data_IF_337735142627
#
_entry.id   IF_337735142627
#
_cell.length_a   1.000
_cell.length_b   1.000
_cell.length_c   1.000
_cell.angle_alpha   90.00
_cell.angle_beta   90.00
_cell.angle_gamma   90.00
#
_symmetry.space_group_name_H-M   'P 1'
#
loop_
_entity.id
_entity.type
_entity.pdbx_description
1 polymer ?
#
# COMPACT_ATOMS: atom_id res chain seq x y z
N UNK A 1 5.39 42.80 -26.67
CA UNK A 1 5.59 41.83 -27.06
C UNK A 1 6.91 40.80 -26.76
N UNK A 2 8.02 40.79 -27.67
CA UNK A 2 8.90 39.70 -26.95
C UNK A 2 9.19 39.66 -25.30
N UNK A 3 9.19 41.06 -25.00
CA UNK A 3 9.48 40.77 -23.22
C UNK A 3 8.51 40.25 -22.11
N UNK A 4 7.07 40.32 -23.03
CA UNK A 4 5.98 39.34 -22.36
C UNK A 4 6.45 37.69 -22.67
N UNK A 5 6.66 37.37 -23.96
CA UNK A 5 6.97 35.87 -24.21
C UNK A 5 8.42 35.52 -23.64
N UNK A 6 9.16 36.62 -23.52
CA UNK A 6 10.31 36.22 -22.37
C UNK A 6 10.22 35.45 -20.59
N UNK A 7 9.08 36.35 -20.20
CA UNK A 7 8.64 36.38 -19.00
C UNK A 7 7.88 35.26 -19.09
N UNK A 8 6.82 34.92 -19.97
CA UNK A 8 6.07 33.63 -19.84
C UNK A 8 7.05 32.56 -20.10
N UNK A 9 7.90 32.37 -20.73
CA UNK A 9 8.67 31.17 -20.81
C UNK A 9 9.65 30.80 -19.63
N UNK A 10 9.87 31.65 -19.27
CA UNK A 10 10.61 31.36 -17.48
C UNK A 10 9.45 31.02 -16.77
N UNK A 11 8.44 31.61 -16.59
CA UNK A 11 7.25 31.02 -15.67
C UNK A 11 7.16 29.53 -16.14
N UNK A 12 6.60 29.52 -17.59
CA UNK A 12 6.79 27.60 -17.35
C UNK A 12 7.66 27.13 -17.32
N UNK A 13 9.11 27.39 -17.52
CA UNK A 13 9.91 26.46 -17.16
C UNK A 13 10.37 26.30 -15.58
N UNK A 14 9.80 27.15 -14.93
CA UNK A 14 9.88 27.58 -13.16
C UNK A 14 8.83 26.81 -12.91
N UNK A 15 7.59 26.59 -13.67
CA UNK A 15 6.72 25.65 -13.06
C UNK A 15 6.25 24.17 -13.32
N UNK A 16 7.62 24.21 -14.59
CA UNK A 16 8.05 22.36 -14.71
C UNK A 16 8.71 21.91 -13.91
N UNK A 17 9.73 22.70 -13.78
CA UNK A 17 10.86 22.88 -12.25
C UNK A 17 10.53 22.17 -11.50
N UNK A 18 9.53 22.98 -10.71
CA UNK A 18 8.94 23.05 -9.37
C UNK A 18 7.80 21.56 -9.32
N UNK A 19 6.92 21.18 -10.61
CA UNK A 19 6.34 19.98 -10.42
C UNK A 19 7.56 18.84 -10.56
N UNK A 20 8.68 18.89 -11.18
CA UNK A 20 9.46 17.67 -11.15
C UNK A 20 10.09 17.78 -9.68
N UNK A 21 10.51 18.66 -9.10
CA UNK A 21 11.14 18.70 -7.39
C UNK A 21 9.92 17.91 -6.64
N UNK A 22 8.59 18.75 -6.80
CA UNK A 22 7.85 18.83 -6.08
C UNK A 22 7.15 17.00 -6.05
N UNK A 23 7.61 16.32 -7.44
CA UNK A 23 7.65 14.88 -7.36
C UNK A 23 8.28 13.85 -6.62
N UNK A 24 9.80 14.53 -7.22
CA UNK A 24 10.90 14.04 -6.19
C UNK A 24 10.37 13.93 -4.71
N UNK A 25 10.02 15.24 -4.30
CA UNK A 25 9.61 15.38 -2.76
C UNK A 25 8.85 14.07 -2.09
N UNK A 26 7.80 14.42 -3.04
CA UNK A 26 6.53 13.39 -2.86
C UNK A 26 6.38 11.82 -2.45
N UNK A 27 7.41 11.24 -3.75
CA UNK A 27 7.82 10.22 -3.84
C UNK A 27 9.07 9.45 -2.91
N UNK A 28 10.19 10.50 -2.69
CA UNK A 28 11.27 10.35 -2.20
C UNK A 28 10.40 10.94 -0.75
N UNK A 29 10.34 11.71 -0.16
CA UNK A 29 9.81 12.06 1.25
C UNK A 29 9.30 10.61 2.06
N UNK A 30 8.21 10.15 1.41
CA UNK A 30 6.93 9.51 1.39
C UNK A 30 7.08 7.96 1.65
N UNK A 31 8.57 7.29 0.87
CA UNK A 31 9.49 5.78 0.32
C UNK A 31 10.20 6.09 1.62
N UNK A 32 11.36 7.80 2.08
CA UNK A 32 12.16 7.25 3.08
C UNK A 32 12.02 7.18 4.36
N UNK A 33 10.67 8.43 4.24
CA UNK A 33 10.31 8.62 5.88
C UNK A 33 9.25 7.90 6.53
N UNK A 34 8.68 7.12 5.49
CA UNK A 34 7.25 6.33 6.04
C UNK A 34 6.55 5.63 5.87
N UNK A 35 7.13 4.92 4.56
CA UNK A 35 6.54 3.89 4.14
C UNK A 35 4.46 3.64 4.26
N UNK A 36 4.25 4.76 4.22
CA UNK A 36 2.82 5.55 4.36
C UNK A 36 2.11 5.90 3.19
N UNK A 37 1.93 5.05 2.34
CA UNK A 37 0.30 5.00 0.70
C UNK A 37 0.08 6.53 1.08
N UNK A 38 -0.47 6.52 2.15
CA UNK A 38 -1.89 7.57 2.59
C UNK A 38 -0.92 9.48 2.59
N UNK A 39 0.24 9.19 3.00
CA UNK A 39 0.64 10.69 2.92
C UNK A 39 1.53 10.78 1.78
N UNK A 40 1.55 9.85 0.39
CA UNK A 40 1.84 10.33 -0.74
C UNK A 40 1.06 11.28 -1.25
N UNK A 41 -0.90 10.16 -1.06
CA UNK A 41 -2.13 10.89 -2.00
C UNK A 41 -2.54 12.38 -1.07
N UNK A 42 -2.06 12.53 0.38
CA UNK A 42 -2.65 13.88 0.96
C UNK A 42 -1.91 14.52 0.18
N UNK A 43 -0.04 14.60 0.22
CA UNK A 43 0.86 15.35 0.22
C UNK A 43 0.62 15.77 -1.37
N UNK A 44 0.23 15.02 -2.46
CA UNK A 44 0.43 14.95 -3.31
C UNK A 44 -1.03 16.14 -3.71
N UNK A 45 -1.86 15.89 -3.85
CA UNK A 45 -3.03 16.28 -3.46
C UNK A 45 -3.38 18.05 -2.90
N UNK A 46 -2.19 18.28 -1.95
CA UNK A 46 -2.27 19.56 -1.28
C UNK A 46 -1.32 20.07 -2.37
N UNK A 47 -0.58 19.90 -2.71
CA UNK A 47 0.70 20.39 -3.68
C UNK A 47 0.16 20.65 -4.90
N UNK A 48 -0.82 19.85 -5.79
CA UNK A 48 -1.51 19.77 -7.11
C UNK A 48 -2.52 21.15 -6.66
N UNK A 49 -3.13 21.21 -5.40
CA UNK A 49 -4.17 22.06 -5.26
C UNK A 49 -3.38 23.77 -5.07
N UNK A 50 -2.77 23.58 -3.87
CA UNK A 50 -1.42 25.11 -4.09
C UNK A 50 -1.31 25.34 -5.55
N UNK A 51 -0.84 24.27 -6.13
CA UNK A 51 -0.24 24.96 -7.65
C UNK A 51 -1.23 25.54 -8.55
N UNK A 52 -2.50 25.03 -8.41
CA UNK A 52 -3.47 25.05 -8.97
C UNK A 52 -4.41 26.88 -8.53
N UNK A 53 -4.11 26.85 -7.20
CA UNK A 53 -4.65 28.02 -7.04
C UNK A 53 -3.53 29.41 -7.26
N UNK A 54 -2.15 28.98 -7.02
CA UNK A 54 -1.29 30.31 -7.73
C UNK A 54 -1.29 30.25 -9.31
N UNK A 55 -1.73 28.88 -10.03
CA UNK A 55 -1.65 29.32 -11.41
C UNK A 55 -3.16 30.04 -12.19
N UNK A 56 -4.09 30.06 -11.16
CA UNK A 56 -5.12 30.59 -10.82
C UNK A 56 -5.37 32.11 -10.97
N UNK A 57 -4.19 32.51 -10.30
CA UNK A 57 -4.03 34.00 -9.95
C UNK A 57 -3.32 34.92 -10.54
N UNK A 58 -2.60 33.88 -12.11
CA UNK A 58 -1.90 34.73 -12.63
C UNK A 58 -2.80 34.77 -14.05
N UNK A 59 -3.17 35.56 -14.78
CA UNK A 59 -4.63 35.82 -15.48
C UNK A 59 -4.49 34.92 -16.71
N UNK A 60 -3.55 33.54 -17.05
CA UNK A 60 -3.31 33.52 -18.20
C UNK A 60 -2.80 31.87 -19.16
N UNK A 61 -2.65 31.54 -17.70
CA UNK A 61 -1.52 30.23 -18.00
C UNK A 61 -1.99 29.02 -17.77
N UNK A 62 -3.22 28.52 -18.10
CA UNK A 62 -3.44 27.09 -18.36
C UNK A 62 -2.52 25.86 -18.91
N UNK A 63 -2.04 26.62 -19.47
CA UNK A 63 -0.76 25.82 -19.94
C UNK A 63 0.16 25.31 -19.23
N UNK A 64 0.66 26.44 -18.61
CA UNK A 64 1.52 26.14 -17.00
C UNK A 64 0.68 25.33 -15.97
N UNK A 65 -0.49 25.51 -15.94
CA UNK A 65 -1.51 24.40 -14.86
C UNK A 65 -1.21 23.26 -15.38
N UNK A 66 -0.91 22.75 -16.56
CA UNK A 66 -1.43 21.55 -17.04
C UNK A 66 0.17 20.69 -16.97
N UNK A 67 1.38 21.53 -17.62
CA UNK A 67 2.78 21.19 -16.97
C UNK A 67 3.28 21.08 -16.08
N UNK A 68 2.37 21.69 -15.36
CA UNK A 68 2.98 21.24 -13.76
C UNK A 68 2.39 20.38 -13.05
N UNK A 69 0.87 19.78 -13.59
CA UNK A 69 0.14 18.84 -12.88
C UNK A 69 0.06 17.34 -13.70
N UNK A 70 0.24 17.97 -14.87
CA UNK A 70 0.71 16.30 -15.80
C UNK A 70 1.63 15.10 -15.72
N UNK A 71 2.78 15.63 -15.06
CA UNK A 71 4.02 14.58 -14.40
C UNK A 71 3.36 14.12 -13.32
N UNK A 72 3.09 15.18 -12.62
CA UNK A 72 2.52 14.04 -10.93
C UNK A 72 1.18 13.10 -11.43
N UNK A 73 0.25 13.72 -12.45
CA UNK A 73 -1.29 12.91 -12.86
C UNK A 73 -0.58 11.73 -13.55
N UNK A 74 0.54 11.74 -14.17
CA UNK A 74 0.87 10.35 -15.09
C UNK A 74 1.50 9.63 -14.11
N UNK A 75 2.19 9.86 -13.26
CA UNK A 75 3.16 9.26 -12.65
C UNK A 75 2.28 8.00 -11.51
N UNK A 76 1.11 8.64 -11.09
CA UNK A 76 0.06 8.27 -10.11
C UNK A 76 -0.90 7.82 -10.94
N UNK A 77 -1.19 8.08 -12.63
CA UNK A 77 -2.03 6.99 -13.33
C UNK A 77 -1.19 5.81 -13.40
N UNK A 78 0.04 5.83 -13.60
CA UNK A 78 0.92 4.73 -14.13
C UNK A 78 1.02 4.17 -12.77
N UNK A 79 1.07 4.06 -11.33
CA UNK A 79 1.06 3.57 -10.06
C UNK A 79 0.16 2.86 -9.85
N UNK A 80 -1.79 3.95 -10.17
CA UNK A 80 -2.77 2.91 -9.89
C UNK A 80 -2.79 2.39 -10.65
N UNK A 81 -2.71 2.06 -11.92
CA UNK A 81 -2.91 1.32 -13.17
C UNK A 81 -2.29 0.20 -12.82
N UNK A 82 -1.30 0.33 -12.47
CA UNK A 82 -0.03 -1.18 -12.46
C UNK A 82 0.43 -2.03 -11.14
N UNK A 83 0.25 -1.28 -10.32
CA UNK A 83 0.23 -1.71 -8.96
C UNK A 83 -1.28 -2.08 -7.96
N UNK A 84 -1.87 -0.57 -8.05
CA UNK A 84 -2.74 -0.38 -7.26
C UNK A 84 -4.46 -0.08 -8.14
N UNK A 85 -4.79 -1.50 -8.93
CA UNK A 85 -6.09 -0.75 -9.99
C UNK A 85 -7.07 -0.31 -9.06
N UNK A 86 -7.55 -0.78 -7.39
CA UNK A 86 -8.86 -0.74 -7.10
C UNK A 86 -8.86 1.10 -6.88
N UNK A 87 -7.55 1.52 -6.72
CA UNK A 87 -7.37 2.90 -6.42
C UNK A 87 -7.99 4.07 -7.81
N UNK A 88 -8.40 3.26 -8.79
CA UNK A 88 -8.59 4.02 -9.90
C UNK A 88 -9.55 5.59 -9.76
N UNK A 89 -10.24 5.43 -8.77
CA UNK A 89 -11.77 6.48 -8.46
C UNK A 89 -10.66 7.63 -7.83
N UNK A 90 -9.55 7.35 -7.97
CA UNK A 90 -8.54 8.63 -7.00
C UNK A 90 -7.64 9.55 -7.96
N UNK A 91 -7.60 9.11 -9.02
CA UNK A 91 -7.44 9.83 -10.25
C UNK A 91 -8.33 10.42 -11.07
N UNK A 92 -10.05 10.23 -10.74
CA UNK A 92 -10.87 11.10 -10.94
C UNK A 92 -11.02 12.39 -10.01
N UNK A 93 -11.02 12.13 -8.81
CA UNK A 93 -10.83 12.82 -7.53
C UNK A 93 -10.28 13.91 -7.60
N UNK A 94 -8.60 13.77 -8.21
CA UNK A 94 -7.53 14.51 -8.06
C UNK A 94 -7.64 15.60 -9.67
N UNK A 95 -8.15 15.04 -10.53
CA UNK A 95 -8.46 15.66 -11.89
C UNK A 95 -9.59 16.73 -11.77
N UNK A 96 -10.75 16.39 -10.96
CA UNK A 96 -11.57 16.93 -10.31
C UNK A 96 -10.98 18.43 -9.02
N UNK A 97 -10.13 17.99 -8.51
CA UNK A 97 -9.30 18.58 -7.14
C UNK A 97 -8.66 19.72 -8.18
N UNK A 98 -8.25 19.55 -9.10
CA UNK A 98 -7.28 20.63 -10.08
C UNK A 98 -8.42 21.56 -10.82
N UNK A 99 -9.45 21.02 -11.64
CA UNK A 99 -10.60 21.88 -12.06
C UNK A 99 -10.72 22.41 -11.05
N UNK A 100 -11.06 22.39 -9.96
CA UNK A 100 -11.92 22.95 -9.09
C UNK A 100 -11.27 24.15 -8.68
N UNK A 101 -9.55 23.85 -8.34
CA UNK A 101 -8.45 24.56 -7.71
C UNK A 101 -8.69 26.10 -9.14
N UNK A 102 -8.81 25.54 -9.95
CA UNK A 102 -8.70 26.28 -11.28
C UNK A 102 -9.86 27.44 -10.76
N UNK A 103 -11.12 26.94 -10.92
CA UNK A 103 -12.33 27.77 -11.19
C UNK A 103 -12.36 28.37 -9.43
N UNK A 104 -12.14 27.88 -8.48
CA UNK A 104 -12.08 28.49 -7.36
C UNK A 104 -11.33 29.59 -7.35
N UNK A 105 -9.85 30.11 -7.84
CA UNK A 105 -8.75 30.46 -8.25
C UNK A 105 -9.41 31.59 -8.61
N UNK A 106 -10.72 31.71 -9.85
CA UNK A 106 -11.40 33.00 -10.61
C UNK A 106 -12.47 33.21 -10.23
N UNK A 107 -13.28 32.67 -8.74
CA UNK A 107 -13.96 32.83 -7.79
C UNK A 107 -13.88 33.82 -6.82
N UNK A 108 -12.63 33.36 -6.24
CA UNK A 108 -11.81 33.62 -5.40
C UNK A 108 -11.80 35.60 -5.81
N UNK A 109 -11.74 35.70 -6.45
CA UNK A 109 -11.42 37.55 -6.94
C UNK A 109 -13.01 38.35 -6.72
N UNK A 110 -13.73 37.52 -6.94
CA UNK A 110 -15.43 37.98 -6.60
C UNK A 110 -15.62 37.39 -5.15
N UNK A 111 -15.62 36.65 -4.88
CA UNK A 111 -15.68 36.37 -3.14
C UNK A 111 -14.85 35.73 -2.66
N UNK A 112 -14.33 35.48 -2.10
CA UNK A 112 -13.02 35.23 -1.41
C UNK A 112 -13.68 34.80 -0.67
N UNK A 113 -14.69 34.92 0.67
CA UNK A 113 -15.25 34.02 2.04
C UNK A 113 -16.19 32.33 0.87
N UNK A 114 -16.54 32.63 0.20
CA UNK A 114 -17.03 32.00 -0.27
C UNK A 114 -15.92 30.44 -1.38
N UNK A 115 -14.57 30.70 -1.63
CA UNK A 115 -13.64 30.39 -1.90
C UNK A 115 -12.80 29.68 -0.83
N UNK A 116 -13.01 30.28 0.45
CA UNK A 116 -12.10 29.35 1.78
C UNK A 116 -12.65 28.75 2.19
N UNK A 117 -14.57 29.06 2.32
CA UNK A 117 -15.34 27.61 2.32
C UNK A 117 -15.22 26.55 1.94
N UNK A 118 -15.33 26.81 0.36
CA UNK A 118 -14.67 25.16 -0.43
C UNK A 118 -13.51 24.90 -0.30
N UNK A 119 -12.81 25.60 -0.11
CA UNK A 119 -11.15 24.64 -0.03
C UNK A 119 -11.21 24.01 1.25
N UNK A 120 -12.21 24.67 2.60
CA UNK A 120 -12.48 23.94 3.76
C UNK A 120 -12.62 22.40 3.36
N UNK A 121 -13.60 22.98 2.78
CA UNK A 121 -14.72 21.75 2.50
C UNK A 121 -13.94 20.32 1.76
N UNK A 122 -13.28 20.66 0.47
CA UNK A 122 -12.33 19.72 0.12
C UNK A 122 -11.39 19.35 0.82
N UNK A 123 -10.25 20.01 1.46
CA UNK A 123 -9.56 19.19 2.47
C UNK A 123 -10.06 18.46 3.71
N UNK A 124 -11.46 18.83 4.24
CA UNK A 124 -12.48 18.12 5.25
C UNK A 124 -12.37 16.97 4.70
N UNK A 125 -13.16 16.43 3.27
CA UNK A 125 -13.58 15.71 2.35
C UNK A 125 -12.57 15.28 2.19
N UNK A 126 -11.38 15.65 1.30
CA UNK A 126 -10.84 14.92 1.12
C UNK A 126 -9.65 13.88 2.24
N UNK A 127 -9.53 14.97 3.36
CA UNK A 127 -8.85 13.77 4.32
C UNK A 127 -9.79 12.87 4.95
N UNK A 128 -11.42 13.13 5.12
CA UNK A 128 -12.16 11.80 5.58
C UNK A 128 -11.97 10.88 4.45
N UNK A 129 -11.98 11.30 3.25
CA UNK A 129 -11.88 10.28 2.38
C UNK A 129 -10.24 9.28 2.33
N UNK A 130 -9.05 10.26 2.26
CA UNK A 130 -8.20 9.42 2.32
C UNK A 130 -7.42 8.58 4.27
N UNK A 131 -8.78 9.01 5.07
CA UNK A 131 -7.81 8.13 6.33
C UNK A 131 -9.22 7.39 6.52
N UNK A 132 -10.24 7.38 6.14
CA UNK A 132 -11.58 6.74 6.79
C UNK A 132 -12.02 5.71 5.20
N UNK A 133 -11.98 6.23 3.99
CA UNK A 133 -12.37 5.50 2.81
C UNK A 133 -11.70 4.47 2.01
N UNK A 134 -10.11 4.75 1.72
CA UNK A 134 -9.44 4.30 1.58
C UNK A 134 -8.46 3.20 1.87
N UNK A 135 -8.57 3.04 3.63
CA UNK A 135 -7.74 1.99 3.93
C UNK A 135 -8.52 0.75 3.92
N UNK A 136 -10.07 1.34 4.18
CA UNK A 136 -11.35 -0.25 4.14
C UNK A 136 -11.15 -0.70 2.91
N UNK A 137 -11.18 -0.02 1.70
CA UNK A 137 -11.01 -0.81 0.47
C UNK A 137 -9.76 -1.18 0.34
N UNK A 138 -8.80 -0.40 0.00
CA UNK A 138 -7.27 -1.04 0.40
C UNK A 138 -7.89 -2.65 1.21
N UNK A 139 -7.80 -2.59 2.20
CA UNK A 139 -7.64 -3.49 3.07
C UNK A 139 -9.09 -4.75 2.52
N UNK A 140 -9.40 -4.67 1.74
CA UNK A 140 -10.63 -5.54 1.04
C UNK A 140 -10.42 -5.95 0.03
N UNK A 141 -9.18 -5.04 -0.77
CA UNK A 141 -8.83 -5.28 -2.01
C UNK A 141 -7.25 -6.64 -1.77
N UNK A 142 -6.88 -6.15 -0.80
CA UNK A 142 -5.60 -7.03 0.04
C UNK A 142 -6.43 -8.59 0.30
N UNK A 143 -7.45 -8.56 0.77
CA UNK A 143 -8.24 -9.60 1.21
C UNK A 143 -8.69 -10.37 0.32
N UNK A 144 -8.33 -11.87 -0.37
CA UNK A 144 -9.21 -12.74 -1.11
C UNK A 144 -9.68 -13.87 -1.03
N UNK A 145 -11.20 -14.02 -0.03
CA UNK A 145 -11.71 -15.09 0.48
C UNK A 145 -11.91 -16.05 -0.43
N UNK A 146 -11.77 -17.18 -0.18
CA UNK A 146 -12.07 -18.87 -1.50
C UNK A 146 -12.22 -19.63 -0.37
N UNK A 147 -12.40 -20.89 -1.44
CA UNK A 147 -13.02 -22.28 -0.69
C UNK A 147 -12.20 -23.41 -1.75
N UNK A 148 -11.28 -22.67 -2.67
CA UNK A 148 -10.52 -23.88 -3.47
C UNK A 148 -9.42 -24.96 -2.75
N UNK A 149 -9.24 -25.77 -3.38
CA UNK A 149 -8.29 -26.72 -2.82
C UNK A 149 -6.76 -26.17 -2.65
N UNK A 150 -6.24 -26.43 -1.53
CA UNK A 150 -4.94 -26.23 -2.29
C UNK A 150 -3.97 -26.71 -3.01
N UNK A 151 -3.13 -26.10 -3.36
CA UNK A 151 -2.31 -26.86 -4.18
C UNK A 151 -1.62 -27.42 -3.63
N UNK A 152 -0.55 -28.31 -4.07
CA UNK A 152 0.18 -29.29 -3.01
C UNK A 152 1.73 -28.91 -3.46
N UNK A 153 1.98 -28.48 -1.86
CA UNK A 153 3.34 -27.61 -1.44
C UNK A 153 4.10 -28.14 -0.74
N UNK A 154 5.11 -28.52 -0.35
CA UNK A 154 6.06 -28.82 0.84
C UNK A 154 7.09 -27.00 0.81
N UNK A 155 7.12 -26.96 2.59
CA UNK A 155 8.12 -26.23 2.65
C UNK A 155 8.78 -26.80 3.64
N UNK A 156 10.28 -26.71 4.17
CA UNK A 156 11.13 -27.16 4.60
C UNK A 156 11.48 -26.25 5.96
N UNK A 157 11.15 -27.23 7.13
CA UNK A 157 11.58 -26.62 8.59
C UNK A 157 12.79 -26.20 8.81
N UNK A 158 13.05 -24.32 8.80
CA UNK A 158 14.61 -24.01 9.33
C UNK A 158 15.05 -24.62 10.53
N UNK A 159 14.03 -24.90 11.28
CA UNK A 159 14.64 -25.39 12.66
C UNK A 159 14.57 -26.44 12.96
N UNK A 160 15.34 -27.65 12.00
CA UNK A 160 15.09 -29.53 12.11
C UNK A 160 14.50 -29.90 12.54
N UNK A 161 13.09 -29.38 12.16
CA UNK A 161 11.92 -30.49 12.13
C UNK A 161 12.07 -31.51 11.29
N UNK A 162 11.39 -32.74 11.53
CA UNK A 162 11.79 -33.54 10.18
C UNK A 162 10.50 -33.64 9.28
N UNK A 163 9.32 -33.05 9.33
CA UNK A 163 8.11 -33.14 8.87
C UNK A 163 7.91 -31.66 7.82
N UNK A 164 8.07 -31.67 6.74
CA UNK A 164 7.47 -30.29 5.78
C UNK A 164 6.22 -30.41 6.69
N UNK A 165 5.83 -28.90 6.47
CA UNK A 165 5.05 -28.29 6.21
C UNK A 165 3.77 -28.69 4.67
N UNK A 166 2.80 -29.14 4.62
CA UNK A 166 1.71 -29.12 3.85
C UNK A 166 0.49 -28.90 4.15
N UNK A 167 -0.51 -29.02 2.94
CA UNK A 167 -1.21 -29.11 2.69
C UNK A 167 -2.50 -29.80 3.44
N UNK A 168 -1.87 -30.86 3.92
CA UNK A 168 -2.70 -31.78 4.29
C UNK A 168 -2.69 -31.99 5.83
N UNK A 169 -2.87 -30.97 7.15
CA UNK A 169 -2.38 -30.96 8.54
C UNK A 169 -3.37 -31.41 9.19
N UNK A 170 -4.74 -31.46 8.90
CA UNK A 170 -5.72 -31.56 10.19
C UNK A 170 -5.85 -30.44 10.89
N UNK A 171 -5.40 -29.21 10.63
CA UNK A 171 -5.10 -27.90 11.37
C UNK A 171 -5.69 -27.12 10.27
N UNK A 172 -5.97 -25.31 11.25
CA UNK A 172 -5.97 -24.72 10.34
C UNK A 172 -4.61 -24.00 10.35
N UNK A 173 -4.01 -24.05 9.54
CA UNK A 173 -2.89 -23.47 9.02
C UNK A 173 -2.87 -22.20 8.18
N UNK A 174 -1.78 -21.22 8.94
CA UNK A 174 -1.60 -19.52 8.52
C UNK A 174 -0.03 -19.73 7.91
N UNK A 175 -0.01 -19.75 6.66
CA UNK A 175 1.37 -19.27 5.86
C UNK A 175 1.40 -18.11 5.83
N UNK A 176 2.47 -17.62 6.23
CA UNK A 176 2.87 -16.47 5.46
C UNK A 176 4.02 -15.88 5.00
N UNK A 177 4.39 -15.57 4.22
CA UNK A 177 5.77 -15.08 2.70
C UNK A 177 5.80 -14.21 3.15
N UNK A 178 7.44 -14.25 3.43
CA UNK A 178 7.94 -13.26 3.84
C UNK A 178 9.47 -12.79 3.18
N UNK A 179 9.99 -11.87 3.32
CA UNK A 179 11.49 -11.51 2.76
C UNK A 179 11.93 -10.69 4.08
N UNK A 180 13.58 -10.79 4.37
CA UNK A 180 14.32 -10.27 5.36
C UNK A 180 14.37 -8.64 4.73
N UNK A 181 14.27 -8.41 3.37
CA UNK A 181 14.62 -7.54 2.76
C UNK A 181 13.42 -6.22 2.53
N UNK A 182 11.74 -7.05 3.05
CA UNK A 182 10.71 -6.54 2.61
C UNK A 182 10.21 -5.88 3.67
N UNK A 183 10.20 -4.17 3.89
CA UNK A 183 9.71 -3.20 4.78
C UNK A 183 8.26 -3.52 5.42
N UNK A 184 7.44 -3.86 4.29
CA UNK A 184 5.76 -4.61 4.67
C UNK A 184 5.80 -5.28 5.31
N UNK A 185 6.92 -6.24 4.89
CA UNK A 185 6.81 -7.63 5.93
C UNK A 185 7.35 -7.50 6.98
N UNK A 186 8.39 -6.84 7.50
CA UNK A 186 8.71 -6.81 8.55
C UNK A 186 7.75 -5.42 9.70
N UNK A 187 7.10 -5.28 8.84
CA UNK A 187 6.22 -4.05 10.00
C UNK A 187 4.81 -4.91 10.01
N UNK A 188 4.45 -6.19 9.35
CA UNK A 188 3.26 -6.97 9.71
C UNK A 188 3.88 -8.20 11.06
N UNK A 189 4.77 -8.39 11.10
CA UNK A 189 5.49 -9.09 12.13
C UNK A 189 5.18 -9.36 13.46
N UNK A 190 5.02 -8.16 13.74
CA UNK A 190 4.94 -7.62 15.65
C UNK A 190 3.23 -8.15 15.32
N UNK A 191 2.30 -7.80 14.35
CA UNK A 191 1.26 -8.14 14.44
C UNK A 191 0.63 -9.58 14.48
N UNK A 192 1.29 -10.21 13.65
CA UNK A 192 1.21 -11.73 13.25
C UNK A 192 1.80 -12.36 14.68
N UNK A 193 2.38 -12.20 15.14
CA UNK A 193 2.89 -12.76 16.39
C UNK A 193 2.40 -12.70 17.43
N UNK A 194 1.74 -11.30 17.40
CA UNK A 194 0.16 -10.92 18.59
C UNK A 194 -0.94 -11.32 18.48
N UNK A 195 -1.11 -12.08 16.81
CA UNK A 195 -2.12 -13.15 16.67
C UNK A 195 -2.09 -14.59 16.73
N UNK A 196 -0.80 -14.91 16.94
CA UNK A 196 -0.13 -16.03 17.26
C UNK A 196 -0.74 -16.54 18.95
N UNK A 197 -0.35 -15.44 19.74
CA UNK A 197 -0.22 -15.07 20.94
C UNK A 197 -1.76 -15.38 21.29
N UNK A 198 -2.67 -14.31 21.38
CA UNK A 198 -4.20 -14.74 21.27
C UNK A 198 -5.02 -15.68 21.09
N UNK A 199 -4.33 -16.73 19.89
CA UNK A 199 -4.72 -17.87 19.52
C UNK A 199 -3.79 -19.22 20.36
N UNK A 200 -3.16 -18.75 21.28
CA UNK A 200 -2.02 -20.27 21.57
C UNK A 200 -2.56 -21.45 22.02
N UNK A 201 -3.60 -20.68 23.30
CA UNK A 201 -4.67 -21.86 23.35
C UNK A 201 -5.05 -22.84 22.38
N UNK A 202 -5.26 -22.51 21.11
CA UNK A 202 -6.25 -23.12 20.44
C UNK A 202 -4.99 -24.18 19.19
N UNK A 203 -5.14 -25.48 20.01
CA UNK A 203 -3.72 -26.34 19.37
C UNK A 203 -4.41 -27.08 17.73
N UNK A 204 -5.65 -26.39 17.48
CA UNK A 204 -5.92 -27.16 16.10
C UNK A 204 -5.61 -25.29 15.35
N UNK A 205 -4.69 -24.73 15.49
CA UNK A 205 -4.27 -23.65 14.36
C UNK A 205 -3.02 -23.40 14.57
N UNK A 206 -2.41 -23.78 13.40
CA UNK A 206 -0.90 -23.16 13.32
C UNK A 206 -0.40 -22.42 12.47
N UNK A 207 0.86 -21.59 13.33
CA UNK A 207 1.31 -20.45 11.98
C UNK A 207 2.80 -20.97 11.22
N UNK A 208 3.17 -20.40 10.41
CA UNK A 208 4.32 -20.50 9.83
C UNK A 208 4.66 -19.75 8.68
N UNK A 209 6.15 -19.17 9.26
CA UNK A 209 6.73 -17.67 8.65
C UNK A 209 7.40 -18.31 7.48
N UNK A 210 7.58 -17.93 6.44
CA UNK A 210 7.94 -18.47 5.20
C UNK A 210 9.02 -17.92 4.29
N UNK A 211 9.69 -17.85 4.41
CA UNK A 211 11.42 -17.03 3.29
C UNK A 211 11.62 -17.89 2.03
N UNK A 212 12.09 -17.41 1.06
CA UNK A 212 12.81 -18.32 -0.10
C UNK A 212 13.57 -17.58 -0.44
N UNK A 213 14.60 -18.28 -0.91
CA UNK A 213 16.13 -17.91 -1.81
C UNK A 213 15.71 -16.85 -3.04
N UNK A 214 14.82 -16.59 -3.69
CA UNK A 214 13.58 -15.73 -4.53
C UNK A 214 14.32 -14.07 -3.79
N UNK A 215 14.07 -13.89 -2.00
CA UNK A 215 14.28 -12.34 -1.68
C UNK A 215 15.67 -12.31 -1.31
N UNK A 216 16.25 -13.32 -1.80
CA UNK A 216 18.10 -13.25 -1.42
C UNK A 216 18.57 -13.73 -0.14
N UNK A 217 17.38 -14.47 0.32
CA UNK A 217 17.49 -15.00 1.95
C UNK A 217 17.90 -16.68 1.83
N UNK A 218 19.08 -16.98 3.09
CA UNK A 218 18.97 -18.42 3.37
C UNK A 218 18.44 -18.49 4.67
N UNK A 219 18.14 -20.37 4.35
CA UNK A 219 17.58 -20.44 5.78
C UNK A 219 18.38 -19.84 7.42
N UNK A 220 19.88 -19.66 7.20
CA UNK A 220 20.25 -19.09 8.74
C UNK A 220 19.81 -17.48 8.57
N UNK A 221 19.89 -16.93 7.44
CA UNK A 221 19.58 -15.57 7.20
C UNK A 221 18.44 -15.10 7.98
N UNK A 222 17.28 -15.57 7.57
CA UNK A 222 16.50 -16.00 7.78
C UNK A 222 15.94 -16.22 9.62
N UNK A 223 16.45 -17.33 10.17
CA UNK A 223 16.45 -17.92 11.47
C UNK A 223 17.17 -16.59 12.24
N UNK A 224 18.25 -16.05 11.79
CA UNK A 224 18.97 -14.68 12.49
C UNK A 224 18.16 -13.94 12.51
N UNK A 225 17.81 -13.17 11.64
CA UNK A 225 16.76 -12.12 11.54
C UNK A 225 15.43 -12.06 12.26
N UNK A 226 14.70 -13.32 12.67
CA UNK A 226 13.59 -13.57 13.00
C UNK A 226 14.55 -13.67 15.08
N UNK A 227 15.15 -14.41 15.01
CA UNK A 227 15.76 -14.38 16.33
C UNK A 227 16.03 -13.16 17.26
N UNK A 228 16.82 -12.22 16.15
CA UNK A 228 17.11 -11.04 16.77
C UNK A 228 15.66 -9.97 17.32
N UNK A 229 14.79 -10.03 16.75
CA UNK A 229 13.43 -9.89 16.73
C UNK A 229 12.44 -10.32 18.00
N UNK A 230 12.75 -11.56 18.39
CA UNK A 230 12.37 -12.11 19.34
C UNK A 230 10.89 -12.75 19.10
N UNK A 231 10.67 -12.99 18.08
CA UNK A 231 9.86 -13.57 17.42
C UNK A 231 9.65 -15.23 17.08
N UNK A 232 8.21 -15.74 18.39
CA UNK A 232 8.28 -17.06 18.63
C UNK A 232 7.76 -17.75 17.16
N UNK A 233 7.98 -17.40 16.24
CA UNK A 233 7.17 -18.29 15.32
C UNK A 233 7.88 -19.36 14.42
N UNK A 234 7.24 -20.25 14.09
CA UNK A 234 7.56 -21.74 13.42
C UNK A 234 8.55 -21.02 12.24
N UNK A 235 9.50 -21.72 11.58
CA UNK A 235 10.09 -21.23 10.36
C UNK A 235 10.20 -22.48 9.46
N UNK A 236 9.94 -21.81 8.31
CA UNK A 236 9.98 -22.50 7.07
C UNK A 236 10.79 -21.89 5.87
N UNK A 237 11.53 -22.74 5.29
CA UNK A 237 11.64 -22.53 3.47
C UNK A 237 11.25 -22.86 2.47
N UNK A 238 10.95 -22.08 1.30
CA UNK A 238 10.59 -22.43 -0.05
C UNK A 238 11.50 -22.28 -0.68
N UNK A 239 12.14 -23.39 -1.06
CA UNK A 239 13.08 -23.38 -2.06
C UNK A 239 13.14 -23.26 -3.51
N UNK A 240 13.46 -22.49 -4.32
CA UNK A 240 12.98 -21.90 -5.80
C UNK A 240 12.07 -21.05 -5.59
N UNK A 241 11.08 -20.56 -4.25
CA UNK A 241 9.68 -20.03 -4.55
C UNK A 241 8.66 -21.19 -5.06
N UNK A 242 8.64 -22.03 -5.14
CA UNK A 242 7.84 -23.10 -5.64
C UNK A 242 6.56 -23.32 -4.75
N UNK A 243 6.64 -23.06 -3.50
CA UNK A 243 5.16 -22.74 -2.79
C UNK A 243 4.28 -22.13 -3.16
N UNK A 244 5.09 -20.60 -2.73
CA UNK A 244 5.12 -18.88 -3.07
C UNK A 244 4.05 -19.23 -4.88
N UNK A 245 4.60 -19.73 -5.62
CA UNK A 245 4.09 -19.88 -7.23
C UNK A 245 3.08 -20.83 -7.14
N UNK A 246 2.93 -21.66 -6.42
CA UNK A 246 1.27 -22.97 -6.37
C UNK A 246 0.59 -22.19 -6.19
N UNK A 247 0.51 -21.32 -4.88
CA UNK A 247 -0.11 -20.43 -4.57
C UNK A 247 -0.96 -18.90 -5.53
N UNK A 248 -0.02 -18.86 -6.53
CA UNK A 248 -0.23 -17.87 -7.67
C UNK A 248 -0.02 -16.42 -6.58
N UNK A 249 0.65 -16.47 -6.16
CA UNK A 249 1.31 -15.13 -5.36
C UNK A 249 1.95 -14.12 -5.79
N UNK A 250 1.97 -13.36 -5.79
CA UNK A 250 2.90 -12.27 -6.76
C UNK A 250 3.88 -11.57 -6.18
N UNK A 251 4.19 -11.58 -4.83
CA UNK A 251 5.19 -10.78 -4.08
C UNK A 251 5.02 -11.24 -2.23
N UNK A 252 5.42 -10.72 -1.73
CA UNK A 252 5.67 -10.47 -0.40
C UNK A 252 5.30 -9.02 0.74
N UNK A 253 4.43 -9.00 1.32
CA UNK A 253 3.97 -9.92 2.03
C UNK A 253 2.49 -10.94 1.50
N UNK A 254 2.59 -11.95 1.78
CA UNK A 254 1.44 -12.60 1.58
C UNK A 254 1.11 -13.75 2.41
N UNK A 255 -0.23 -13.95 2.89
CA UNK A 255 -0.38 -14.53 4.03
C UNK A 255 -1.95 -16.00 3.45
N UNK A 256 -1.66 -16.27 3.90
CA UNK A 256 -2.38 -17.90 3.02
C UNK A 256 -3.19 -18.89 4.29
N UNK A 257 -4.32 -18.65 4.43
CA UNK A 257 -5.15 -19.58 5.46
C UNK A 257 -5.39 -20.94 4.85
N UNK A 258 -4.96 -21.77 5.38
CA UNK A 258 -5.86 -23.53 4.73
C UNK A 258 -6.85 -23.88 6.20
N UNK A 259 -7.90 -24.45 5.60
CA UNK A 259 -8.93 -25.12 7.04
C UNK A 259 -8.28 -26.27 6.96
N UNK A 260 -9.00 -26.73 8.08
CA UNK A 260 -8.48 -28.41 8.12
C UNK A 260 -8.42 -29.27 7.51
N UNK A 261 -9.38 -29.45 6.22
CA UNK A 261 -9.61 -29.69 5.06
C UNK A 261 -8.62 -29.40 4.21
N UNK A 262 -7.75 -28.64 4.23
CA UNK A 262 -7.08 -28.17 3.59
C UNK A 262 -7.18 -27.36 2.05
N UNK A 263 -8.29 -27.07 2.46
CA UNK A 263 -8.99 -25.64 1.71
C UNK A 263 -8.11 -24.25 1.80
N UNK A 264 -8.04 -23.72 0.62
CA UNK A 264 -7.51 -22.58 1.01
C UNK A 264 -8.97 -21.15 1.39
N UNK A 265 -8.39 -20.66 2.21
CA UNK A 265 -10.02 -19.81 2.70
C UNK A 265 -9.71 -18.19 2.61
N UNK A 266 -8.42 -18.34 3.17
CA UNK A 266 -7.92 -16.50 3.02
C UNK A 266 -6.61 -16.44 2.14
N UNK A 267 -6.24 -15.47 0.92
CA UNK A 267 -5.56 -15.28 0.47
C UNK A 267 -5.42 -13.72 0.67
N UNK A 268 -4.45 -13.10 1.44
CA UNK A 268 -3.84 -11.68 1.37
C UNK A 268 -2.94 -11.47 0.75
N UNK A 269 -2.42 -10.61 0.09
CA UNK A 269 -1.30 -9.66 -0.64
C UNK A 269 -0.99 -8.49 -0.09
N UNK A 270 0.29 -8.57 0.18
CA UNK A 270 0.37 -6.95 1.18
C UNK A 270 0.28 -6.89 2.19
N UNK A 271 0.84 -5.71 3.12
CA UNK A 271 0.26 -5.31 4.21
C UNK A 271 0.64 -3.68 4.60
N UNK A 272 -0.49 -3.10 5.21
CA UNK A 272 -1.19 -1.78 5.15
C UNK A 272 -1.12 -1.84 7.01
N UNK A 273 0.82 -0.78 7.48
CA UNK A 273 0.25 -0.71 8.66
C UNK A 273 -0.31 -0.36 9.22
N UNK A 274 -1.32 0.92 8.62
CA UNK A 274 -2.51 2.13 8.49
C UNK A 274 -3.89 0.98 8.69
N UNK A 275 -3.53 -0.33 9.18
CA UNK A 275 -5.23 -0.97 8.64
C UNK A 275 -5.01 -1.66 10.85
N UNK A 276 -5.64 -0.41 11.69
CA UNK A 276 -5.44 -1.16 13.08
C UNK A 276 -6.81 -2.05 13.26
N UNK A 277 -7.39 -2.79 12.32
CA UNK A 277 -8.67 -3.82 12.59
C UNK A 277 -7.56 -5.21 12.10
N UNK A 278 -6.26 -5.27 11.40
CA UNK A 278 -5.81 -6.22 11.02
C UNK A 278 -5.83 -7.55 12.12
N UNK A 279 -5.32 -6.97 12.90
CA UNK A 279 -5.52 -8.33 14.10
C UNK A 279 -6.70 -9.13 14.66
N UNK A 280 -7.49 -7.78 14.99
CA UNK A 280 -8.96 -8.78 15.06
C UNK A 280 -9.25 -9.05 14.31
N UNK A 281 -9.48 -8.46 13.20
CA UNK A 281 -10.39 -8.96 12.16
C UNK A 281 -9.67 -10.46 11.24
N UNK A 282 -7.94 -10.71 12.12
CA UNK A 282 -7.23 -12.40 11.35
C UNK A 282 -8.41 -13.05 12.59
N UNK A 283 -8.47 -13.04 13.53
CA UNK A 283 -8.60 -13.50 14.93
C UNK A 283 -9.96 -14.07 14.96
N UNK A 284 -10.59 -13.13 14.15
CA UNK A 284 -12.38 -13.69 14.48
C UNK A 284 -12.69 -14.00 13.07
N UNK A 285 -11.49 -14.06 12.14
CA UNK A 285 -11.54 -15.00 10.47
C UNK A 285 -11.32 -16.23 11.12
N UNK A 286 -10.48 -16.37 11.69
CA UNK A 286 -9.45 -17.91 12.29
C UNK A 286 -10.89 -18.71 13.32
N UNK A 287 -11.30 -18.25 14.23
CA UNK A 287 -12.15 -18.51 14.74
C UNK A 287 -13.66 -18.85 14.15
N UNK A 288 -13.58 -18.51 12.79
CA UNK A 288 -14.72 -19.18 11.99
C UNK A 288 -14.46 -20.06 11.67
N UNK A 289 -13.34 -20.96 11.39
CA UNK A 289 -12.72 -21.90 10.46
C UNK A 289 -13.01 -23.37 10.88
#
# INVERSE_FOLDING_TARGET
MEKEAKSLWKLRLAAAGFGVLALGVVYGGALLLTNDVRLIYVSGAALLFCAAIWIGRNKEDWFAAVVLTAPLLASFSYLILTEVPVLWPNLILWSVAVAIGVVLARIARARRRLAILLVAALLVGSTWYCVGYIPKQLARSLNRVTDAPAPSFVLQPVSGGSVPVSSKHGKILVVDFFATTCAPCIAELPELAAVSADLSNDRGIEFVLVASDRGNDTPERFRSFIEKRHIALPLAFDFGGKAHDSFGLRGVPALVVLDRNGKVRLTRTGYNAAETTFRRDLVQFLKTL
#
